data_IF_138984491599
#
_entry.id   IF_138984491599
#
_cell.length_a   1.000
_cell.length_b   1.000
_cell.length_c   1.000
_cell.angle_alpha   90.00
_cell.angle_beta   90.00
_cell.angle_gamma   90.00
#
_symmetry.space_group_name_H-M   'P 1'
#
loop_
_entity.id
_entity.type
_entity.pdbx_description
1 polymer ?
#
# COMPACT_ATOMS: atom_id res chain seq x y z
N UNK A 1 60.14 -20.74 -11.56
CA UNK A 1 58.95 -21.66 -10.33
C UNK A 1 57.98 -20.44 -9.98
N UNK A 2 57.30 -20.19 -10.35
CA UNK A 2 56.03 -18.91 -9.98
C UNK A 2 54.54 -19.98 -9.85
N UNK A 3 54.09 -20.42 -8.65
CA UNK A 3 52.97 -20.40 -8.41
C UNK A 3 52.16 -19.33 -8.42
N UNK A 4 51.06 -19.32 -9.66
CA UNK A 4 50.12 -18.67 -9.32
C UNK A 4 48.81 -19.21 -8.23
N UNK A 5 48.67 -18.81 -7.79
CA UNK A 5 47.30 -19.04 -6.86
C UNK A 5 46.21 -17.89 -7.52
N UNK A 6 45.32 -18.67 -7.98
CA UNK A 6 44.23 -18.96 -8.31
C UNK A 6 42.84 -18.33 -7.19
N UNK A 7 43.05 -17.06 -6.79
CA UNK A 7 42.14 -16.94 -5.58
C UNK A 7 40.55 -16.28 -6.47
N UNK A 8 39.94 -17.84 -6.33
CA UNK A 8 38.54 -17.45 -6.59
C UNK A 8 37.78 -16.81 -5.42
N UNK A 9 37.83 -15.29 -5.84
CA UNK A 9 37.05 -14.59 -4.96
C UNK A 9 35.30 -14.59 -5.54
N UNK A 10 35.02 -15.47 -4.68
CA UNK A 10 33.26 -15.43 -4.84
C UNK A 10 33.00 -14.51 -3.89
N UNK A 11 32.45 -13.43 -4.71
CA UNK A 11 32.50 -12.12 -4.65
C UNK A 11 30.72 -12.72 -4.14
N UNK A 12 30.21 -12.74 -2.88
CA UNK A 12 29.14 -13.09 -2.04
C UNK A 12 28.57 -11.53 -2.64
N UNK A 13 28.16 -11.31 -3.36
CA UNK A 13 27.22 -9.75 -3.79
C UNK A 13 25.98 -10.31 -3.06
N UNK A 14 25.97 -9.58 -1.61
CA UNK A 14 24.79 -9.37 -0.45
C UNK A 14 23.94 -8.52 -0.61
N UNK A 15 23.68 -8.23 -1.55
CA UNK A 15 23.06 -6.91 -2.49
C UNK A 15 21.66 -7.23 -2.92
N UNK A 16 21.23 -8.48 -3.83
CA UNK A 16 20.36 -8.60 -5.00
C UNK A 16 19.22 -9.33 -4.24
N UNK A 17 18.93 -9.48 -3.25
CA UNK A 17 17.50 -9.33 -2.69
C UNK A 17 16.86 -8.39 -2.15
N UNK A 18 15.92 -7.90 -3.21
CA UNK A 18 14.89 -7.08 -3.15
C UNK A 18 14.03 -7.10 -1.86
N UNK A 19 14.31 -6.07 -0.63
CA UNK A 19 13.75 -6.52 0.48
C UNK A 19 12.18 -6.83 0.09
N UNK A 20 11.87 -7.75 0.89
CA UNK A 20 10.74 -7.94 0.57
C UNK A 20 9.38 -6.98 1.21
N UNK A 21 7.81 -6.23 0.22
CA UNK A 21 7.27 -5.59 1.22
C UNK A 21 6.83 -6.16 2.41
N UNK A 22 7.16 -5.29 3.34
CA UNK A 22 6.56 -5.17 4.86
C UNK A 22 5.25 -4.81 5.23
N UNK A 23 4.58 -6.26 5.33
CA UNK A 23 2.80 -6.11 5.22
C UNK A 23 2.73 -5.45 6.82
N UNK A 24 1.81 -4.35 6.50
CA UNK A 24 1.43 -3.30 7.33
C UNK A 24 -0.18 -3.59 7.80
N UNK A 25 -0.45 -2.92 9.23
CA UNK A 25 -1.74 -2.84 9.42
C UNK A 25 -2.25 -1.21 9.65
N UNK A 26 -3.26 -0.84 9.89
CA UNK A 26 -3.45 0.09 10.19
C UNK A 26 -3.46 0.82 11.81
N UNK A 27 -2.81 0.40 12.57
CA UNK A 27 -2.46 0.41 13.92
C UNK A 27 -0.70 0.66 13.83
N UNK A 28 -0.05 0.49 12.77
CA UNK A 28 1.24 0.67 12.39
C UNK A 28 1.53 2.18 12.18
N UNK A 29 0.40 2.78 11.37
CA UNK A 29 0.70 4.10 10.94
C UNK A 29 0.39 5.12 12.44
N UNK A 30 -0.68 4.55 13.63
CA UNK A 30 -0.66 4.73 14.52
C UNK A 30 0.13 4.66 15.83
N UNK A 31 1.14 4.89 15.82
CA UNK A 31 1.63 3.59 17.06
C UNK A 31 1.81 4.01 18.32
N UNK A 32 1.40 5.23 18.82
CA UNK A 32 1.02 5.96 20.16
C UNK A 32 -0.17 5.44 20.55
N UNK A 33 -0.76 6.28 21.67
CA UNK A 33 -2.10 5.76 22.31
C UNK A 33 -3.35 6.43 21.20
N UNK A 34 -4.46 5.37 21.20
CA UNK A 34 -5.75 6.44 20.38
C UNK A 34 -6.00 7.59 20.60
N UNK A 35 -5.74 8.28 22.00
CA UNK A 35 -6.06 9.49 22.45
C UNK A 35 -5.79 10.32 21.96
N UNK A 36 -4.20 10.18 21.30
CA UNK A 36 -3.44 11.27 20.56
C UNK A 36 -3.73 11.94 19.87
N UNK A 37 -3.80 12.98 19.44
CA UNK A 37 -3.86 13.82 17.88
C UNK A 37 -2.90 12.91 17.00
N UNK A 38 -4.17 12.99 15.94
CA UNK A 38 -3.76 12.30 14.42
C UNK A 38 -2.69 13.05 13.87
N UNK A 39 -2.46 13.91 13.68
CA UNK A 39 -1.46 14.84 13.11
C UNK A 39 0.03 14.38 14.06
N UNK A 40 0.02 14.20 15.41
CA UNK A 40 1.08 14.07 16.29
C UNK A 40 1.03 12.45 16.45
N UNK A 41 0.46 11.41 16.40
CA UNK A 41 0.19 9.99 16.07
C UNK A 41 0.84 9.01 14.92
N UNK A 42 2.00 9.87 14.37
CA UNK A 42 2.46 9.08 13.31
C UNK A 42 3.67 8.63 13.25
N UNK A 43 3.67 7.47 12.57
CA UNK A 43 4.98 6.29 12.81
C UNK A 43 6.09 7.12 11.67
N UNK A 44 6.74 7.70 11.76
CA UNK A 44 8.22 8.11 10.91
C UNK A 44 8.68 6.67 10.27
N UNK A 45 9.07 5.90 11.04
CA UNK A 45 9.82 4.52 10.58
C UNK A 45 9.29 3.70 9.58
N UNK A 46 7.89 4.30 8.92
CA UNK A 46 7.52 3.63 7.61
C UNK A 46 7.80 4.10 6.32
N UNK A 47 8.96 5.88 6.71
CA UNK A 47 9.25 6.41 5.64
C UNK A 47 10.19 5.71 4.78
N UNK A 48 9.47 5.78 3.36
CA UNK A 48 10.81 5.28 2.59
C UNK A 48 10.41 3.80 2.40
N UNK A 49 9.71 3.25 3.36
CA UNK A 49 9.45 1.46 3.03
C UNK A 49 8.61 0.96 2.05
N UNK A 50 9.06 0.24 1.70
CA UNK A 50 8.29 -1.03 0.63
C UNK A 50 7.00 -1.68 1.85
N UNK A 51 5.71 -1.26 1.65
CA UNK A 51 4.98 -1.98 2.11
C UNK A 51 3.47 -2.39 1.44
N UNK A 52 2.81 -3.69 2.27
CA UNK A 52 1.25 -4.09 1.51
C UNK A 52 0.81 -4.04 2.83
N UNK A 53 -0.62 -3.00 2.14
CA UNK A 53 -1.69 -2.46 3.32
C UNK A 53 -2.68 -2.88 2.96
N UNK A 54 -3.92 -3.69 3.44
CA UNK A 54 -5.02 -3.53 3.15
C UNK A 54 -6.24 -1.97 3.25
N UNK A 55 -6.99 -1.95 2.13
CA UNK A 55 -8.36 -0.60 2.55
C UNK A 55 -9.22 -0.76 1.89
N UNK A 56 -9.72 0.15 1.85
CA UNK A 56 -10.63 0.32 0.61
C UNK A 56 -10.75 2.04 -0.08
N UNK A 57 -10.83 1.61 -1.31
CA UNK A 57 -10.15 2.57 -2.60
C UNK A 57 -11.60 3.82 -2.28
N UNK A 58 -10.90 5.30 -2.17
CA UNK A 58 -12.22 6.28 -2.05
C UNK A 58 -11.58 7.32 -3.66
N UNK A 59 -12.17 6.79 -4.96
CA UNK A 59 -11.35 7.59 -6.47
C UNK A 59 -11.48 8.97 -5.60
N UNK A 60 -9.94 9.59 -6.13
CA UNK A 60 -10.42 11.01 -6.29
C UNK A 60 -10.10 11.31 -7.78
N UNK A 61 -9.89 10.47 -9.02
CA UNK A 61 -10.13 10.57 -9.97
C UNK A 61 -11.31 9.59 -10.62
N UNK A 62 -11.71 9.85 -11.56
CA UNK A 62 -13.28 9.03 -12.41
C UNK A 62 -12.42 8.52 -14.34
N UNK A 63 -11.38 7.58 -13.83
CA UNK A 63 -11.68 6.96 -15.29
C UNK A 63 -11.95 5.93 -16.08
N UNK A 64 -13.42 5.97 -16.44
CA UNK A 64 -14.23 4.76 -16.60
C UNK A 64 -14.03 3.53 -16.23
N UNK A 65 -14.42 3.58 -15.20
CA UNK A 65 -14.26 2.05 -14.34
C UNK A 65 -12.88 2.14 -13.77
N UNK A 66 -11.81 2.69 -13.77
CA UNK A 66 -10.68 2.48 -13.15
C UNK A 66 -10.48 3.76 -12.29
N UNK A 67 -9.00 4.06 -11.71
CA UNK A 67 -8.63 5.23 -10.94
C UNK A 67 -7.21 5.08 -10.75
N UNK A 68 -6.42 6.81 -11.00
CA UNK A 68 -4.93 5.97 -10.65
C UNK A 68 -4.52 7.44 -9.42
N UNK A 69 -5.25 7.74 -8.56
CA UNK A 69 -5.34 8.89 -7.59
C UNK A 69 -6.59 8.71 -6.70
N UNK A 70 -6.22 7.92 -5.31
CA UNK A 70 -7.25 7.69 -4.80
C UNK A 70 -6.64 7.85 -3.16
N UNK A 71 -7.52 8.02 -2.49
CA UNK A 71 -7.57 7.91 -0.76
C UNK A 71 -7.95 6.44 -0.63
N UNK A 72 -6.59 5.85 0.39
CA UNK A 72 -6.77 4.42 0.98
C UNK A 72 -7.36 4.61 2.47
N UNK A 73 -8.69 3.58 2.81
CA UNK A 73 -9.15 3.92 4.14
C UNK A 73 -9.13 2.20 4.69
N UNK A 74 -9.17 2.45 6.19
CA UNK A 74 -9.50 0.80 6.58
C UNK A 74 -10.73 0.58 7.00
N UNK A 75 -11.55 1.62 6.53
CA UNK A 75 -13.37 1.68 6.65
C UNK A 75 -14.13 1.70 5.05
N UNK A 76 -15.01 1.10 5.20
CA UNK A 76 -16.30 1.22 4.23
C UNK A 76 -16.86 2.52 4.40
N UNK A 77 -17.21 2.76 3.29
CA UNK A 77 -17.60 4.39 2.53
C UNK A 77 -17.14 5.67 4.00
N UNK A 78 -15.85 5.88 4.20
CA UNK A 78 -15.19 6.64 4.71
C UNK A 78 -15.19 8.09 3.72
N UNK A 79 -15.41 9.22 4.11
CA UNK A 79 -15.60 10.19 3.00
C UNK A 79 -17.07 10.48 2.94
N UNK A 80 -18.48 9.83 3.05
CA UNK A 80 -20.03 10.35 2.79
C UNK A 80 -20.63 10.74 3.20
N UNK A 81 -20.25 11.33 4.87
CA UNK A 81 -21.31 11.75 5.49
C UNK A 81 -21.28 12.90 6.37
N UNK A 82 -19.75 13.45 7.11
CA UNK A 82 -18.75 14.08 8.12
C UNK A 82 -17.49 13.97 7.90
N UNK A 83 -17.35 14.88 8.72
CA UNK A 83 -15.26 15.72 8.85
C UNK A 83 -14.80 14.60 7.95
N UNK A 84 -13.61 14.73 7.13
CA UNK A 84 -12.85 13.67 6.97
C UNK A 84 -11.74 13.09 8.33
N UNK A 85 -11.52 11.70 8.10
CA UNK A 85 -10.57 11.41 9.04
C UNK A 85 -9.31 11.99 9.15
N UNK A 86 -8.90 11.71 10.34
CA UNK A 86 -7.09 12.22 11.12
C UNK A 86 -6.47 11.74 9.78
N UNK A 87 -5.65 12.44 9.50
CA UNK A 87 -3.95 11.86 8.93
C UNK A 87 -3.50 10.75 8.98
N UNK A 88 -3.38 10.15 9.80
CA UNK A 88 -3.39 8.58 10.18
C UNK A 88 -4.10 7.70 10.04
N UNK A 89 -5.47 7.98 8.98
CA UNK A 89 -6.62 6.90 9.45
C UNK A 89 -6.91 7.25 7.43
N UNK A 90 -6.08 7.74 6.78
CA UNK A 90 -5.84 7.34 5.04
C UNK A 90 -4.83 7.88 5.02
N UNK A 91 -4.51 7.07 3.50
CA UNK A 91 -3.14 7.28 3.10
C UNK A 91 -3.77 7.39 1.65
N UNK A 92 -2.73 8.72 1.33
CA UNK A 92 -3.05 8.91 -0.45
C UNK A 92 -2.53 8.42 -1.38
N UNK A 93 -2.99 7.77 -2.75
CA UNK A 93 -2.33 6.58 -2.92
C UNK A 93 -2.29 7.10 -4.68
N UNK A 94 -1.00 7.05 -5.15
CA UNK A 94 -0.86 7.32 -6.95
C UNK A 94 -0.35 6.11 -7.25
N UNK A 95 -0.68 5.43 -8.54
CA UNK A 95 -0.45 4.80 -9.26
C UNK A 95 0.23 5.03 -10.89
N UNK A 96 1.19 5.14 -11.28
CA UNK A 96 1.31 5.67 -12.44
C UNK A 96 0.79 5.13 -14.11
N UNK A 97 0.49 3.93 -13.67
CA UNK A 97 -0.77 3.61 -14.72
C UNK A 97 -2.36 3.10 -13.74
N UNK A 98 -3.51 3.19 -14.24
CA UNK A 98 -5.06 3.04 -13.78
C UNK A 98 -4.62 1.82 -13.24
N UNK A 99 -5.48 1.77 -12.02
CA UNK A 99 -5.77 0.21 -11.39
C UNK A 99 -7.24 0.22 -11.72
N UNK A 100 -8.08 -0.87 -11.83
CA UNK A 100 -9.57 -1.06 -11.90
C UNK A 100 -10.14 -0.57 -10.52
N UNK A 101 -10.96 0.20 -10.66
CA UNK A 101 -11.89 0.49 -9.41
C UNK A 101 -12.62 -1.26 -9.06
N UNK A 102 -11.95 -1.42 -7.63
CA UNK A 102 -12.30 -2.96 -6.68
C UNK A 102 -13.85 -2.33 -6.58
N UNK A 103 -14.68 -3.36 -6.38
CA UNK A 103 -15.69 -3.46 -5.94
C UNK A 103 -15.91 -2.56 -4.68
N UNK A 104 -16.59 -1.88 -4.60
CA UNK A 104 -16.97 -0.67 -3.80
C UNK A 104 -17.16 -0.96 -1.67
N UNK A 105 -18.22 -2.62 -1.79
CA UNK A 105 -18.01 -3.14 -0.63
C UNK A 105 -16.43 -4.23 -0.35
N UNK A 106 -15.56 -4.47 -1.37
CA UNK A 106 -14.26 -4.83 -1.27
C UNK A 106 -13.17 -4.42 -0.39
N UNK A 107 -12.46 -4.84 -0.13
CA UNK A 107 -11.13 -4.46 -0.09
C UNK A 107 -9.87 -4.66 -0.63
N UNK A 108 -8.97 -3.95 -1.35
CA UNK A 108 -7.56 -4.49 -1.42
C UNK A 108 -6.47 -4.41 -1.12
N UNK A 109 -5.83 -5.07 -1.40
CA UNK A 109 -3.75 -4.97 -0.70
C UNK A 109 -3.35 -3.92 -1.81
N UNK A 110 -2.83 -2.62 -1.29
CA UNK A 110 -1.90 -1.58 -2.08
C UNK A 110 -0.61 -2.36 -1.63
N UNK A 111 0.18 -2.57 -2.56
CA UNK A 111 1.64 -2.70 -2.32
C UNK A 111 2.65 -1.52 -3.41
N UNK A 112 3.79 -0.76 -2.43
CA UNK A 112 4.17 0.50 -3.10
C UNK A 112 5.04 0.86 -1.95
N UNK A 113 6.10 1.60 -2.02
CA UNK A 113 7.12 2.97 -1.68
C UNK A 113 5.61 3.76 -0.84
N UNK A 114 5.95 3.70 0.57
CA UNK A 114 5.15 4.69 1.39
C UNK A 114 6.46 6.07 1.86
N UNK A 115 5.55 6.88 2.06
CA UNK A 115 6.45 8.21 2.53
C UNK A 115 5.00 9.24 3.55
N UNK A 116 6.56 9.36 4.20
CA UNK A 116 5.23 9.95 5.93
C UNK A 116 5.57 11.67 5.71
N UNK A 117 4.36 12.37 4.76
CA UNK A 117 4.27 13.55 4.92
C UNK A 117 2.95 14.00 4.96
N UNK A 118 2.85 15.35 5.21
CA UNK A 118 1.81 15.94 5.46
C UNK A 118 1.21 16.51 4.32
N UNK A 119 -0.34 15.90 4.06
CA UNK A 119 -0.10 17.03 2.57
C UNK A 119 -2.15 17.30 3.07
N UNK A 120 -2.19 18.39 2.31
CA UNK A 120 -3.96 18.69 2.61
C UNK A 120 -4.04 19.02 1.11
N UNK A 121 -5.36 18.33 1.21
CA UNK A 121 -5.73 18.91 -0.46
C UNK A 121 -7.04 18.88 -0.21
N UNK A 122 -8.43 19.35 -1.53
CA UNK A 122 -9.79 19.44 -1.30
C UNK A 122 -10.57 18.15 -0.74
N UNK A 123 -10.33 17.16 -0.20
CA UNK A 123 -11.04 15.60 0.22
C UNK A 123 -9.94 15.96 1.59
N UNK A 124 -9.25 15.70 1.99
CA UNK A 124 -8.80 15.55 2.85
C UNK A 124 -7.45 15.54 3.42
N UNK A 125 -6.70 15.85 4.69
CA UNK A 125 -5.23 16.02 5.26
C UNK A 125 -5.02 14.36 5.52
N UNK A 126 -3.85 14.22 5.03
CA UNK A 126 -3.03 12.99 5.12
C UNK A 126 -1.52 12.99 5.48
N UNK A 127 -1.26 11.98 6.35
CA UNK A 127 -0.22 11.87 6.94
C UNK A 127 0.89 10.83 6.07
N UNK A 128 -0.02 10.48 5.13
CA UNK A 128 0.78 9.05 4.76
C UNK A 128 0.50 9.26 2.83
N UNK A 129 1.72 8.40 2.21
CA UNK A 129 1.16 8.38 0.51
C UNK A 129 1.95 7.31 0.06
N UNK A 130 1.45 6.45 -0.83
CA UNK A 130 1.72 5.57 -1.39
C UNK A 130 2.24 5.38 -2.77
N UNK A 131 3.32 5.70 -3.46
CA UNK A 131 3.16 5.75 -5.09
C UNK A 131 3.68 4.15 -4.72
N UNK A 132 1.95 3.30 -5.40
CA UNK A 132 1.54 2.29 -5.77
C UNK A 132 2.36 1.54 -6.74
N UNK A 133 2.90 -0.39 -6.28
CA UNK A 133 3.33 -1.16 -7.73
C UNK A 133 2.18 -1.44 -8.16
N UNK A 134 1.39 -1.92 -6.60
CA UNK A 134 0.15 -3.32 -7.11
C UNK A 134 -1.08 -3.02 -6.05
N UNK A 135 -1.93 -3.25 -7.02
CA UNK A 135 -3.11 -3.28 -6.40
C UNK A 135 -3.67 -4.66 -6.08
N UNK A 136 -4.08 -5.20 -5.05
CA UNK A 136 -4.57 -6.83 -5.73
C UNK A 136 -6.51 -7.33 -4.72
N UNK A 137 -7.00 -7.34 -5.40
CA UNK A 137 -8.50 -7.52 -4.84
C UNK A 137 -8.35 -8.58 -3.78
N UNK A 138 -9.70 -8.35 -2.72
CA UNK A 138 -9.41 -9.09 -1.31
C UNK A 138 -10.97 -9.35 -1.85
N UNK A 139 -11.83 -10.70 -1.72
CA UNK A 139 -11.13 -11.96 -1.56
C UNK A 139 -10.71 -12.06 -3.01
N UNK A 140 -9.36 -12.53 -3.17
CA UNK A 140 -9.18 -13.39 -4.51
C UNK A 140 -9.78 -14.49 -4.82
N UNK A 141 -10.58 -13.99 -5.73
CA UNK A 141 -11.23 -14.82 -6.77
C UNK A 141 -10.34 -16.11 -7.48
N UNK A 142 -10.66 -17.40 -6.58
CA UNK A 142 -9.93 -18.09 -7.32
C UNK A 142 -11.02 -18.50 -8.28
N UNK A 143 -10.66 -18.93 -9.66
CA UNK A 143 -11.45 -19.85 -10.44
C UNK A 143 -11.74 -21.30 -9.93
N UNK A 144 -13.10 -22.08 -10.28
CA UNK A 144 -12.64 -23.41 -9.79
C UNK A 144 -11.78 -24.13 -10.79
N UNK A 145 -10.76 -24.65 -9.95
CA UNK A 145 -10.10 -25.53 -11.10
C UNK A 145 -10.99 -26.99 -11.88
N UNK A 146 -10.74 -26.95 -13.40
CA UNK A 146 -11.06 -27.33 -14.38
C UNK A 146 -11.55 -28.86 -13.86
N UNK A 147 -11.63 -29.53 -13.11
CA UNK A 147 -11.33 -30.83 -12.94
C UNK A 147 -12.63 -31.48 -13.60
N UNK A 148 -12.16 -31.67 -14.93
CA UNK A 148 -12.89 -32.30 -16.66
C UNK A 148 -13.28 -33.52 -15.86
N UNK A 149 -14.69 -33.68 -15.38
CA UNK A 149 -15.14 -35.02 -14.23
C UNK A 149 -16.16 -34.92 -15.63
N UNK A 150 -15.69 -35.64 -16.68
CA UNK A 150 -16.35 -36.21 -17.93
C UNK A 150 -17.03 -38.08 -16.56
N UNK A 151 -18.57 -37.63 -16.90
CA UNK A 151 -19.58 -39.18 -16.78
C UNK A 151 -20.32 -39.16 -17.99
#
# INVERSE_FOLDING_TARGET
MKKYILIFSLLFSSNLFAKEPQAILWNSLAPGPAKLPAEVNINQALDGERVVIPGFVIPLDALEGQTRDFLLSPRLGACIHRPPPGPNQLIHVTFEQPIALPEIEQPVYISGRLAVRSEKNAFAQTGYFIQGDEAIPYPVKIAPSATNHSH
#
